data_IF_288572072217
#
_entry.id   IF_288572072217
#
_cell.length_a   1.000
_cell.length_b   1.000
_cell.length_c   1.000
_cell.angle_alpha   90.00
_cell.angle_beta   90.00
_cell.angle_gamma   90.00
#
_symmetry.space_group_name_H-M   'P 1'
#
loop_
_entity.id
_entity.type
_entity.pdbx_description
1 polymer ?
#
# COMPACT_ATOMS: atom_id res chain seq x y z
N UNK A 1 3.25 -13.41 20.69
CA UNK A 1 3.03 -11.68 20.37
C UNK A 1 2.89 -11.52 18.88
N UNK A 2 2.28 -10.95 18.79
CA UNK A 2 1.82 -10.47 17.31
C UNK A 2 2.95 -10.15 16.79
N UNK A 3 3.18 -10.65 15.95
CA UNK A 3 4.82 -9.83 15.32
C UNK A 3 4.18 -8.58 13.96
N UNK A 4 4.20 -7.43 14.58
CA UNK A 4 3.79 -6.09 14.36
C UNK A 4 4.19 -5.70 13.10
N UNK A 5 3.53 -6.74 11.94
CA UNK A 5 4.64 -6.88 10.22
C UNK A 5 4.41 -5.68 9.61
N UNK A 6 3.44 -4.69 10.28
CA UNK A 6 2.68 -3.97 9.12
C UNK A 6 3.47 -2.94 8.70
N UNK A 7 4.48 -2.18 9.84
CA UNK A 7 5.76 -1.58 8.73
C UNK A 7 5.90 -2.04 7.33
N UNK A 8 6.71 -3.93 7.50
CA UNK A 8 6.90 -4.31 6.45
C UNK A 8 6.11 -4.65 4.94
N UNK A 9 5.08 -5.26 5.67
CA UNK A 9 3.46 -4.94 4.42
C UNK A 9 3.33 -3.34 4.14
N UNK A 10 3.83 -2.24 4.64
CA UNK A 10 3.21 -0.90 3.98
C UNK A 10 4.95 -0.89 3.51
N UNK A 11 6.35 -0.79 3.69
CA UNK A 11 7.06 -0.94 2.68
C UNK A 11 7.52 -1.70 1.21
N UNK A 12 6.79 -2.98 1.48
CA UNK A 12 6.77 -3.97 0.33
C UNK A 12 5.91 -3.56 -0.43
N UNK A 13 4.47 -2.91 -0.45
CA UNK A 13 2.99 -2.36 -0.90
C UNK A 13 4.05 -1.15 -1.29
N UNK A 14 4.43 -0.63 -1.04
CA UNK A 14 5.30 0.89 -1.57
C UNK A 14 5.93 0.41 -2.46
N UNK A 15 7.08 -0.26 -2.22
CA UNK A 15 8.01 -0.24 -3.43
C UNK A 15 8.06 -1.11 -4.47
N UNK A 16 6.21 -2.34 -4.41
CA UNK A 16 5.92 -2.79 -5.54
C UNK A 16 5.13 -1.90 -6.62
N UNK A 17 4.18 -0.84 -5.32
CA UNK A 17 3.75 -0.10 -6.35
C UNK A 17 4.66 0.88 -7.43
N UNK A 18 5.49 1.22 -6.83
CA UNK A 18 6.72 1.71 -7.13
C UNK A 18 7.88 1.48 -8.61
N UNK A 19 7.95 0.29 -8.34
CA UNK A 19 9.04 -0.55 -9.43
C UNK A 19 8.58 -1.92 -10.07
N UNK A 20 7.24 -2.36 -9.58
CA UNK A 20 6.57 -3.48 -10.77
C UNK A 20 5.17 -3.49 -10.96
N UNK A 21 4.34 -2.60 -10.71
CA UNK A 21 2.75 -2.34 -10.72
C UNK A 21 2.45 -0.77 -10.70
N UNK A 22 2.27 -0.15 -11.75
CA UNK A 22 1.51 1.36 -11.40
C UNK A 22 0.25 1.03 -10.87
N UNK A 23 -0.18 -0.07 -10.71
CA UNK A 23 -1.57 -0.15 -9.72
C UNK A 23 -1.64 -1.24 -9.69
N UNK A 24 -2.19 -1.37 -8.26
CA UNK A 24 -3.08 -2.86 -8.13
C UNK A 24 -4.34 -2.69 -7.14
N UNK A 25 -5.14 -3.67 -6.98
CA UNK A 25 -6.11 -4.00 -5.98
C UNK A 25 -5.69 -4.48 -4.91
N UNK A 26 -6.50 -4.30 -3.48
CA UNK A 26 -6.26 -4.69 -2.47
C UNK A 26 -5.90 -6.23 -2.63
N UNK A 27 -6.98 -7.23 -3.45
CA UNK A 27 -6.77 -8.29 -3.55
C UNK A 27 -5.29 -8.91 -4.39
N UNK A 28 -4.69 -7.98 -4.98
CA UNK A 28 -3.38 -8.62 -5.74
C UNK A 28 -2.28 -8.13 -4.54
N UNK A 29 -2.73 -7.38 -3.68
CA UNK A 29 -1.48 -6.77 -2.73
C UNK A 29 -1.85 -7.89 -1.64
N UNK A 30 -2.74 -8.06 -1.07
CA UNK A 30 -3.60 -8.78 -0.77
C UNK A 30 -2.54 -10.16 -0.63
N UNK A 31 -2.75 -10.69 -1.94
CA UNK A 31 -1.84 -12.58 -2.30
C UNK A 31 -0.27 -12.26 -2.56
N UNK A 32 0.18 -11.02 -2.30
CA UNK A 32 1.56 -10.71 -2.60
C UNK A 32 2.30 -10.58 -0.95
N UNK A 33 1.63 -9.72 0.10
CA UNK A 33 1.46 -9.85 1.02
C UNK A 33 1.09 -11.20 2.34
N UNK A 34 0.72 -12.23 1.21
CA UNK A 34 0.27 -13.28 2.37
C UNK A 34 -0.79 -12.86 3.49
N UNK A 35 -1.52 -11.96 3.06
CA UNK A 35 -2.33 -11.19 4.21
C UNK A 35 -3.97 -11.46 3.55
N UNK A 36 -4.88 -10.46 4.05
CA UNK A 36 -6.10 -10.05 4.11
C UNK A 36 -6.32 -8.58 3.34
N UNK A 37 -7.31 -8.86 2.64
CA UNK A 37 -7.50 -7.75 1.75
C UNK A 37 -8.11 -6.65 2.38
N UNK A 38 -8.46 -6.85 4.00
CA UNK A 38 -8.95 -6.16 4.55
C UNK A 38 -7.88 -5.16 5.50
N UNK A 39 -7.01 -6.27 5.57
CA UNK A 39 -5.71 -5.33 6.75
C UNK A 39 -5.26 -4.24 5.39
N UNK A 40 -4.96 -4.90 4.39
CA UNK A 40 -4.52 -4.17 2.98
C UNK A 40 -5.19 -2.45 2.73
N UNK A 41 -6.60 -2.81 2.96
CA UNK A 41 -7.23 -1.27 2.64
C UNK A 41 -7.58 -0.62 4.15
N UNK A 42 -6.70 -0.92 5.10
CA UNK A 42 -6.72 -0.44 6.22
C UNK A 42 -5.45 -0.07 6.14
N UNK A 43 -4.56 -0.25 5.48
CA UNK A 43 -3.20 0.40 5.96
C UNK A 43 -3.02 0.93 5.30
N UNK A 44 -3.48 0.79 3.40
CA UNK A 44 -3.43 2.04 2.30
C UNK A 44 -3.99 3.47 2.47
N UNK A 45 -5.33 2.90 2.91
CA UNK A 45 -6.26 4.47 3.79
C UNK A 45 -5.49 5.18 4.59
N UNK A 46 -4.71 4.87 5.19
CA UNK A 46 -3.84 5.73 6.32
C UNK A 46 -2.55 6.66 5.02
N UNK A 47 -1.91 5.42 4.14
CA UNK A 47 -0.96 6.44 3.41
C UNK A 47 -2.05 7.40 2.17
N UNK A 48 -3.06 6.82 1.89
CA UNK A 48 -3.91 7.83 1.28
C UNK A 48 -4.93 8.78 1.83
N UNK A 49 -4.67 9.11 3.26
CA UNK A 49 -5.02 10.73 4.04
C UNK A 49 -4.15 10.90 4.30
N UNK A 50 -2.67 10.88 4.38
CA UNK A 50 -1.26 11.41 4.31
C UNK A 50 -1.02 12.01 2.80
N UNK A 51 -1.95 11.42 1.16
CA UNK A 51 -1.77 11.82 0.33
C UNK A 51 -0.48 11.38 -0.44
N UNK A 52 0.42 10.39 -0.26
CA UNK A 52 1.07 9.28 -1.01
C UNK A 52 0.07 8.47 -1.83
N UNK A 53 -0.83 7.75 -1.71
CA UNK A 53 -1.60 7.35 -2.28
C UNK A 53 -3.25 7.84 -2.89
N UNK A 54 -3.59 7.60 -4.20
CA UNK A 54 -4.57 7.67 -4.86
C UNK A 54 -5.45 5.79 -5.00
N UNK A 55 -6.62 6.21 -4.78
CA UNK A 55 -7.45 4.94 -4.71
C UNK A 55 -8.82 5.44 -6.03
N UNK A 56 -8.90 4.43 -6.94
CA UNK A 56 -9.30 4.49 -7.92
C UNK A 56 -10.73 3.00 -7.64
N UNK A 57 -11.67 3.61 -7.77
CA UNK A 57 -13.15 3.26 -8.14
C UNK A 57 -13.42 2.04 -9.59
N UNK A 58 -13.36 0.52 -9.40
CA UNK A 58 -14.19 0.06 -10.41
C UNK A 58 -13.41 -0.64 -10.91
N UNK A 59 -14.06 -1.67 -12.59
CA UNK A 59 -13.43 -2.39 -12.96
C UNK A 59 -12.09 -2.49 -13.22
N UNK A 60 -11.15 -2.29 -12.64
CA UNK A 60 -9.37 -2.05 -12.76
C UNK A 60 -8.71 -0.67 -11.98
N UNK A 61 -9.89 -0.18 -11.07
CA UNK A 61 -9.31 0.59 -9.62
C UNK A 61 -8.33 -0.56 -8.60
N UNK A 62 -7.71 0.39 -8.07
CA UNK A 62 -6.81 0.07 -7.27
C UNK A 62 -5.59 1.43 -6.95
N UNK A 63 -4.73 0.91 -5.82
CA UNK A 63 -3.92 1.59 -5.78
C UNK A 63 -2.87 2.00 -6.20
N UNK A 64 -2.38 3.40 -6.48
CA UNK A 64 -1.37 3.84 -7.03
C UNK A 64 -1.03 4.62 -6.13
N UNK A 65 0.56 4.98 -6.82
CA UNK A 65 1.40 6.12 -6.10
C UNK A 65 1.21 7.25 -6.42
N UNK A 66 1.53 8.19 -5.72
CA UNK A 66 1.31 9.85 -6.13
C UNK A 66 2.69 10.27 -6.05
N UNK A 67 3.44 9.65 -5.19
CA UNK A 67 4.53 10.87 -4.86
C UNK A 67 5.99 9.76 -4.78
N UNK A 68 6.71 10.40 -4.79
CA UNK A 68 7.86 9.65 -4.94
C UNK A 68 8.88 8.73 -3.54
N UNK A 69 9.08 7.74 -4.14
CA UNK A 69 9.49 7.05 -3.11
C UNK A 69 9.96 7.86 -1.51
N UNK A 70 11.18 8.72 -2.67
CA UNK A 70 12.48 9.43 -1.59
C UNK A 70 11.53 10.67 -1.32
N UNK A 71 10.13 10.86 -1.11
CA UNK A 71 9.64 11.95 -0.18
C UNK A 71 8.73 11.10 1.16
N UNK A 72 9.13 9.82 0.90
CA UNK A 72 8.21 9.29 1.97
C UNK A 72 9.15 8.75 2.97
N UNK A 73 8.96 9.21 4.21
CA UNK A 73 9.75 8.79 5.38
C UNK A 73 9.65 7.60 6.35
N UNK A 74 10.73 6.75 6.82
CA UNK A 74 9.56 5.68 7.77
C UNK A 74 8.42 6.28 8.74
N UNK A 75 8.87 7.25 9.24
CA UNK A 75 8.02 7.77 10.56
C UNK A 75 6.46 8.01 9.71
N UNK A 76 6.28 8.83 8.11
CA UNK A 76 4.98 8.37 7.48
C UNK A 76 4.47 7.17 7.04
N UNK A 77 5.21 5.78 7.30
CA UNK A 77 4.53 4.46 7.33
C UNK A 77 3.93 3.74 8.92
N UNK A 78 4.89 4.40 9.35
CA UNK A 78 3.93 4.19 11.06
C UNK A 78 2.90 4.89 11.40
#
# INVERSE_FOLDING_TARGET
MPRDNRLSCSLHALIHLDRHVKRATSDAMAKMLGTNPVVVRRMMSGLREKGYLVSEKGHGGGWELRADLRDITLLNVY
#
